data_IF_831732738220
#
_entry.id   IF_831732738220
#
_cell.length_a   1.000
_cell.length_b   1.000
_cell.length_c   1.000
_cell.angle_alpha   90.00
_cell.angle_beta   90.00
_cell.angle_gamma   90.00
#
_symmetry.space_group_name_H-M   'P 1'
#
loop_
_entity.id
_entity.type
_entity.pdbx_description
1 polymer ?
#
# COMPACT_ATOMS: atom_id res chain seq x y z
N UNK A 1 -10.67 -8.56 23.83
CA UNK A 1 -11.73 -9.84 23.42
C UNK A 1 -11.18 -10.15 22.66
N UNK A 2 -12.05 -10.93 21.49
CA UNK A 2 -11.63 -11.91 20.56
C UNK A 2 -12.30 -11.28 19.55
N UNK A 3 -13.10 -10.21 19.62
CA UNK A 3 -13.98 -9.64 18.80
C UNK A 3 -13.52 -8.79 17.98
N UNK A 4 -11.87 -8.12 19.23
CA UNK A 4 -11.16 -7.34 17.81
C UNK A 4 -10.66 -7.86 16.96
N UNK A 5 -10.56 -9.21 16.93
CA UNK A 5 -9.85 -9.88 15.73
C UNK A 5 -10.71 -9.39 14.62
N UNK A 6 -12.14 -10.04 14.58
CA UNK A 6 -12.79 -9.97 13.39
C UNK A 6 -13.22 -8.76 12.75
N UNK A 7 -12.90 -7.64 14.30
CA UNK A 7 -13.09 -6.49 13.83
C UNK A 7 -11.72 -5.82 12.27
N UNK A 8 -10.58 -6.32 12.98
CA UNK A 8 -9.44 -6.69 12.42
C UNK A 8 -9.54 -6.62 11.08
N UNK A 9 -10.15 -7.81 10.70
CA UNK A 9 -10.66 -8.73 9.19
C UNK A 9 -11.19 -7.50 8.48
N UNK A 10 -12.00 -7.48 9.39
CA UNK A 10 -13.07 -6.22 8.35
C UNK A 10 -12.39 -4.59 7.94
N UNK A 11 -11.51 -4.46 8.73
CA UNK A 11 -10.71 -3.56 8.48
C UNK A 11 -10.09 -3.89 7.14
N UNK A 12 -9.60 -4.51 6.45
CA UNK A 12 -8.53 -5.17 5.26
C UNK A 12 -8.74 -4.17 4.72
N UNK A 13 -7.48 -3.64 4.23
CA UNK A 13 -7.35 -2.74 2.97
C UNK A 13 -7.36 -3.25 2.15
N UNK A 14 -8.64 -2.87 1.09
CA UNK A 14 -8.78 -3.56 0.05
C UNK A 14 -7.75 -3.42 -0.83
N UNK A 15 -6.30 -3.16 -0.96
CA UNK A 15 -5.58 -2.48 -2.10
C UNK A 15 -4.92 -3.80 -2.98
N UNK A 16 -4.50 -3.34 -4.62
CA UNK A 16 -4.55 -4.43 -5.17
C UNK A 16 -2.96 -4.97 -4.92
N UNK A 17 -3.35 -5.81 -5.43
CA UNK A 17 -2.09 -7.11 -5.84
C UNK A 17 -1.16 -7.02 -6.43
N UNK A 18 -1.42 -6.83 -7.52
CA UNK A 18 -0.52 -6.77 -8.50
C UNK A 18 -0.75 -5.46 -9.55
N UNK A 19 -0.04 -4.66 -10.00
CA UNK A 19 -0.01 -3.70 -10.78
C UNK A 19 0.67 -3.35 -11.81
N UNK A 20 0.46 -3.50 -13.10
CA UNK A 20 1.17 -3.56 -14.47
C UNK A 20 0.65 -1.76 -14.90
N UNK A 21 2.41 -1.06 -14.84
CA UNK A 21 2.18 0.08 -15.18
C UNK A 21 2.93 0.13 -16.34
N UNK A 22 3.35 -0.93 -17.02
CA UNK A 22 3.59 -1.10 -18.60
C UNK A 22 2.54 -0.83 -19.74
N UNK A 23 1.79 -1.69 -18.73
CA UNK A 23 0.81 -2.21 -19.50
C UNK A 23 -0.58 -1.37 -20.54
N UNK A 24 -0.44 0.19 -19.97
CA UNK A 24 -1.13 1.12 -20.25
C UNK A 24 -2.65 0.93 -20.53
N UNK A 25 -3.12 0.27 -19.91
CA UNK A 25 -4.48 -0.01 -19.83
C UNK A 25 -5.04 0.90 -18.92
N UNK A 26 -4.49 1.71 -18.00
CA UNK A 26 -5.32 2.77 -17.33
C UNK A 26 -6.22 1.87 -16.00
N UNK A 27 -5.80 0.97 -16.11
CA UNK A 27 -5.91 0.19 -14.71
C UNK A 27 -5.16 -0.84 -14.34
N UNK A 28 -4.79 -0.41 -13.10
CA UNK A 28 -4.08 -1.25 -11.89
C UNK A 28 -2.53 -0.55 -12.66
N UNK A 29 -1.97 0.79 -13.27
CA UNK A 29 -1.12 0.87 -13.46
C UNK A 29 -0.52 1.62 -12.18
N UNK A 30 -0.70 1.89 -11.23
CA UNK A 30 -0.55 2.94 -9.85
C UNK A 30 -0.71 2.09 -8.45
N UNK A 31 -0.23 1.87 -7.28
CA UNK A 31 -0.43 1.28 -6.50
C UNK A 31 -1.00 2.53 -5.58
N UNK A 32 -1.98 2.48 -4.82
CA UNK A 32 -2.55 3.69 -3.98
C UNK A 32 -3.74 2.84 -3.31
N UNK A 33 -4.17 3.83 -2.56
CA UNK A 33 -5.45 3.56 -1.89
C UNK A 33 -6.35 4.23 -2.10
N UNK A 34 -7.53 3.17 -2.07
CA UNK A 34 -8.88 3.89 -2.67
C UNK A 34 -9.54 5.11 -1.94
N UNK A 35 -10.08 5.93 -2.64
CA UNK A 35 -10.89 6.56 -1.94
C UNK A 35 -11.37 6.74 -0.32
N UNK A 36 -12.39 5.75 -0.48
CA UNK A 36 -13.10 5.30 0.35
C UNK A 36 -12.27 4.82 1.96
N UNK A 37 -11.29 4.40 1.66
CA UNK A 37 -10.42 3.99 2.46
C UNK A 37 -9.52 5.42 3.29
N UNK A 38 -9.18 5.61 1.94
CA UNK A 38 -8.33 7.09 2.28
C UNK A 38 -9.02 8.10 3.70
N UNK A 39 -10.27 8.00 3.14
CA UNK A 39 -11.25 8.99 3.99
C UNK A 39 -10.84 9.06 5.80
N UNK A 40 -10.85 7.37 5.66
CA UNK A 40 -10.89 6.61 7.16
C UNK A 40 -9.57 7.37 8.14
N UNK A 41 -8.68 7.48 6.68
CA UNK A 41 -7.04 7.95 7.63
C UNK A 41 -6.58 9.21 7.59
N UNK A 42 -6.40 9.77 9.29
CA UNK A 42 -5.92 10.84 9.54
C UNK A 42 -4.66 10.70 9.30
N UNK A 43 -3.57 9.92 9.82
CA UNK A 43 -2.00 10.43 9.70
C UNK A 43 -1.72 9.03 9.14
N UNK A 44 -0.59 8.91 8.06
CA UNK A 44 -0.65 8.30 6.96
C UNK A 44 0.90 7.67 6.87
N UNK A 45 1.18 6.51 6.77
CA UNK A 45 2.89 6.11 6.16
C UNK A 45 2.91 4.90 5.96
N UNK A 46 3.54 5.26 4.77
CA UNK A 46 3.75 3.46 3.47
C UNK A 46 5.63 3.72 3.60
N UNK A 47 5.53 2.41 3.72
CA UNK A 47 7.09 2.13 3.57
C UNK A 47 6.98 0.42 2.80
N UNK A 48 7.87 0.91 1.23
CA UNK A 48 7.55 0.03 0.62
C UNK A 48 9.21 -1.24 0.36
N UNK A 49 9.22 -2.38 0.43
CA UNK A 49 11.00 -2.74 0.48
C UNK A 49 10.84 -3.78 -1.06
N UNK A 50 11.99 -4.34 -1.55
CA UNK A 50 11.74 -5.31 -2.39
C UNK A 50 12.15 -6.56 -1.26
N UNK A 51 12.69 -7.38 -1.88
CA UNK A 51 12.67 -8.88 -1.94
C UNK A 51 13.90 -8.94 -0.70
N UNK A 52 14.93 -7.95 -1.13
CA UNK A 52 15.97 -8.07 -0.14
C UNK A 52 16.02 -7.08 0.95
N UNK A 53 14.92 -6.65 1.36
CA UNK A 53 14.38 -5.67 2.54
C UNK A 53 15.63 -4.41 2.54
N UNK A 54 15.13 -3.72 1.16
CA UNK A 54 15.81 -2.57 0.84
C UNK A 54 14.68 -2.05 0.77
N UNK A 55 14.08 -0.46 1.61
CA UNK A 55 13.36 0.31 1.58
C UNK A 55 13.34 1.01 -0.17
N UNK A 56 12.45 1.12 -1.00
CA UNK A 56 12.34 1.27 -2.37
C UNK A 56 11.47 2.49 -2.07
N UNK A 57 10.78 2.84 -1.20
CA UNK A 57 9.72 3.87 -1.47
C UNK A 57 9.02 4.22 -0.45
N UNK A 58 9.09 5.38 -0.01
CA UNK A 58 8.34 5.91 1.30
C UNK A 58 7.57 7.19 1.25
N UNK A 59 6.47 7.24 1.65
CA UNK A 59 5.44 8.44 1.62
C UNK A 59 4.75 8.83 2.72
N UNK A 60 4.59 9.92 3.47
CA UNK A 60 3.48 9.78 4.50
C UNK A 60 1.86 10.47 3.80
N UNK A 61 1.60 10.52 2.64
CA UNK A 61 0.81 11.00 1.62
C UNK A 61 -0.04 10.19 1.89
N UNK A 62 -1.29 10.47 2.09
CA UNK A 62 -2.19 8.90 2.20
C UNK A 62 -2.60 8.94 0.62
N UNK A 63 -2.37 10.26 -0.55
CA UNK A 63 -2.93 9.89 -1.44
C UNK A 63 -1.25 9.52 -2.40
N UNK A 64 -0.39 8.80 -2.02
CA UNK A 64 0.33 9.01 -3.22
C UNK A 64 0.06 8.00 -3.96
N UNK A 65 0.79 7.66 -4.78
CA UNK A 65 0.34 7.08 -5.79
C UNK A 65 2.18 6.14 -6.20
N UNK A 66 2.63 5.24 -6.78
CA UNK A 66 3.57 4.51 -6.91
C UNK A 66 3.77 3.19 -8.21
N UNK A 67 4.09 3.21 -9.09
CA UNK A 67 4.35 2.44 -10.27
C UNK A 67 5.48 1.35 -10.00
N UNK A 68 5.71 1.61 -9.16
CA UNK A 68 7.44 0.06 -9.29
C UNK A 68 8.40 0.61 -9.74
N UNK A 69 8.86 2.06 -9.33
CA UNK A 69 10.02 2.91 -10.36
C UNK A 69 10.68 2.65 -9.00
N UNK A 70 12.17 2.09 -9.23
CA UNK A 70 12.97 2.69 -8.41
C UNK A 70 14.53 2.94 -9.28
N UNK A 71 15.22 3.85 -8.72
CA UNK A 71 15.86 4.38 -9.10
C UNK A 71 15.65 4.94 -10.91
N UNK A 72 14.64 5.58 -10.91
CA UNK A 72 14.23 5.92 -12.46
C UNK A 72 13.62 4.75 -13.29
N UNK A 73 13.44 3.37 -12.46
CA UNK A 73 13.03 2.45 -13.22
C UNK A 73 12.30 1.32 -12.96
N UNK A 74 11.39 1.23 -14.03
CA UNK A 74 10.43 0.66 -13.07
C UNK A 74 10.58 -0.93 -13.01
N UNK A 75 10.62 -1.96 -12.35
CA UNK A 75 11.36 -2.96 -11.38
C UNK A 75 10.23 -4.25 -11.90
N UNK A 76 9.47 -4.63 -13.08
CA UNK A 76 8.67 -4.98 -13.54
C UNK A 76 8.77 -7.01 -13.33
N UNK A 77 8.09 -7.83 -13.40
CA UNK A 77 8.28 -8.57 -12.92
C UNK A 77 8.86 -9.02 -11.11
N UNK A 78 8.64 -8.33 -10.71
CA UNK A 78 8.98 -8.18 -8.89
C UNK A 78 8.46 -8.04 -8.01
N UNK A 79 8.31 -8.54 -6.49
CA UNK A 79 7.79 -8.88 -5.52
C UNK A 79 7.84 -7.46 -4.58
N UNK A 80 7.28 -7.23 -3.92
CA UNK A 80 7.50 -5.92 -2.87
C UNK A 80 6.59 -6.39 -1.88
N UNK A 81 7.19 -5.70 -0.47
CA UNK A 81 6.78 -5.68 0.47
C UNK A 81 6.03 -4.43 1.38
N UNK A 82 4.98 -4.00 1.73
CA UNK A 82 4.92 -3.30 2.56
C UNK A 82 4.29 -3.42 3.56
N UNK A 83 4.67 -1.99 4.42
CA UNK A 83 4.18 -1.84 5.79
C UNK A 83 3.19 -0.30 5.44
N UNK A 84 2.04 -0.57 5.83
CA UNK A 84 1.09 0.40 6.30
C UNK A 84 1.07 0.96 7.76
N UNK A 85 0.88 2.38 8.29
CA UNK A 85 0.70 3.25 9.74
C UNK A 85 -0.08 3.87 9.19
N UNK A 86 -1.09 3.42 9.94
CA UNK A 86 -2.26 4.90 9.68
C UNK A 86 -3.16 4.97 11.17
N UNK A 87 -3.76 6.18 11.73
CA UNK A 87 -5.05 6.36 12.09
C UNK A 87 -5.81 6.65 11.94
N UNK A 88 -6.91 6.26 12.17
CA UNK A 88 -7.86 6.02 11.87
C UNK A 88 -8.65 7.90 12.34
N UNK A 89 -10.18 8.05 12.10
CA UNK A 89 -10.55 9.49 12.29
C UNK A 89 -10.85 9.55 13.93
N UNK A 90 -11.03 8.21 14.58
CA UNK A 90 -10.50 8.36 16.35
C UNK A 90 -9.33 8.34 16.39
N UNK A 91 -8.65 8.47 15.93
CA UNK A 91 -7.07 8.77 16.77
C UNK A 91 -6.58 7.18 16.86
N UNK A 92 -7.30 5.94 16.25
CA UNK A 92 -7.14 4.65 17.00
C UNK A 92 -5.59 4.19 15.76
N UNK A 93 -4.27 3.65 15.94
CA UNK A 93 -3.59 3.61 15.16
C UNK A 93 -3.83 2.16 14.79
N UNK A 94 -3.31 1.76 13.45
CA UNK A 94 -3.73 0.96 12.38
C UNK A 94 -2.13 0.42 12.04
N UNK A 95 -1.98 -1.10 12.39
CA UNK A 95 -0.80 -1.55 11.27
C UNK A 95 -1.62 -2.36 10.36
N UNK A 96 -0.65 -2.08 8.78
CA UNK A 96 -0.96 -3.01 7.80
C UNK A 96 0.18 -4.06 7.06
N UNK A 97 0.03 -4.96 6.59
CA UNK A 97 1.50 -5.48 5.93
C UNK A 97 1.07 -6.33 4.91
N UNK A 98 1.77 -5.99 3.44
CA UNK A 98 1.06 -6.64 2.44
C UNK A 98 1.93 -6.77 1.18
N UNK A 99 1.82 -7.86 0.43
CA UNK A 99 2.59 -7.94 -0.52
C UNK A 99 2.25 -7.29 -2.22
N UNK A 100 3.27 -6.71 -2.99
CA UNK A 100 2.35 -6.46 -4.74
C UNK A 100 3.29 -6.89 -5.35
N UNK A 101 2.63 -7.56 -6.37
CA UNK A 101 3.51 -7.55 -7.11
C UNK A 101 3.66 -6.53 -8.68
N UNK A 102 4.84 -6.49 -9.47
CA UNK A 102 4.61 -5.78 -10.46
C UNK A 102 4.95 -6.14 -11.64
N UNK A 103 4.16 -6.27 -12.28
CA UNK A 103 4.11 -7.23 -13.96
C UNK A 103 4.48 -6.50 -14.72
#
# INVERSE_FOLDING_TARGET
>A
TATIFIKKCEYELFLPKTITPTGGDGLNDYFFIPEITRNEMDKFEISIYNRWGQLVYRSTDKNFKWNGEYHGKIQTQSIFHYVIYYTNNDGRPYFYKGTLTVM
#
